data_IF_772270374329
#
_entry.id   IF_772270374329
#
_cell.length_a   1.000
_cell.length_b   1.000
_cell.length_c   1.000
_cell.angle_alpha   90.00
_cell.angle_beta   90.00
_cell.angle_gamma   90.00
#
_symmetry.space_group_name_H-M   'P 1'
#
loop_
_entity.id
_entity.type
_entity.pdbx_description
1 polymer ?
#
# COMPACT_ATOMS: atom_id res chain seq x y z
N UNK A 1 -17.41 3.28 -39.12
CA UNK A 1 -18.08 2.64 -37.60
C UNK A 1 -17.43 3.66 -37.06
N UNK A 2 -18.68 4.11 -36.15
CA UNK A 2 -18.56 5.04 -34.74
C UNK A 2 -17.57 4.32 -33.49
N UNK A 3 -16.77 5.06 -32.96
CA UNK A 3 -15.94 4.86 -32.22
C UNK A 3 -16.59 5.54 -30.85
N UNK A 4 -17.76 5.56 -30.85
CA UNK A 4 -18.33 6.29 -29.79
C UNK A 4 -18.71 5.03 -27.91
N UNK A 5 -18.19 3.66 -28.44
CA UNK A 5 -18.47 2.87 -27.27
C UNK A 5 -16.73 2.93 -26.67
N UNK A 6 -16.41 3.01 -25.67
CA UNK A 6 -15.57 2.50 -25.14
C UNK A 6 -14.89 1.16 -25.26
N UNK A 7 -13.60 1.29 -25.44
CA UNK A 7 -13.22 -0.39 -26.13
C UNK A 7 -12.97 -1.22 -24.89
N UNK A 8 -14.00 -2.00 -25.07
CA UNK A 8 -13.93 -2.75 -23.86
C UNK A 8 -13.27 -4.18 -23.78
N UNK A 9 -12.74 -4.65 -22.89
CA UNK A 9 -12.22 -6.25 -23.57
C UNK A 9 -12.79 -7.14 -23.66
N UNK A 10 -12.13 -7.91 -24.74
CA UNK A 10 -12.37 -9.27 -25.37
C UNK A 10 -12.62 -10.27 -24.05
N UNK A 11 -13.19 -10.05 -23.16
CA UNK A 11 -13.49 -10.50 -22.04
C UNK A 11 -15.47 -10.79 -22.58
N UNK A 12 -15.27 -12.16 -22.65
CA UNK A 12 -17.02 -12.52 -22.45
C UNK A 12 -18.44 -12.06 -21.59
N UNK A 13 -18.88 -10.84 -21.80
CA UNK A 13 -19.33 -10.31 -20.80
C UNK A 13 -20.42 -11.66 -20.32
N UNK A 14 -20.65 -11.53 -19.21
CA UNK A 14 -21.46 -12.28 -18.36
C UNK A 14 -23.37 -11.36 -19.52
N UNK A 15 -23.34 -12.80 -20.27
CA UNK A 15 -24.77 -12.50 -21.10
C UNK A 15 -25.78 -11.75 -20.21
N UNK A 16 -27.19 -10.91 -19.98
CA UNK A 16 -27.74 -10.32 -19.09
C UNK A 16 -28.98 -11.76 -19.31
N UNK A 17 -28.21 -12.77 -17.92
CA UNK A 17 -29.37 -14.15 -18.05
C UNK A 17 -31.01 -13.19 -17.74
N UNK A 18 -31.62 -13.34 -18.28
CA UNK A 18 -33.05 -12.54 -18.02
C UNK A 18 -33.76 -13.45 -16.46
N UNK A 19 -32.66 -14.25 -15.99
CA UNK A 19 -32.90 -15.11 -14.29
C UNK A 19 -32.29 -14.10 -13.36
N UNK A 20 -32.74 -13.85 -12.67
CA UNK A 20 -32.60 -12.99 -11.24
C UNK A 20 -31.40 -14.19 -10.57
N UNK A 21 -30.36 -14.08 -10.32
CA UNK A 21 -29.81 -15.23 -9.31
C UNK A 21 -29.26 -14.72 -8.10
N UNK A 22 -30.26 -15.50 -6.86
CA UNK A 22 -30.25 -15.39 -5.58
C UNK A 22 -28.51 -15.95 -5.37
N UNK A 23 -27.53 -15.14 -4.21
CA UNK A 23 -26.64 -15.88 -3.60
C UNK A 23 -27.09 -16.62 -2.59
N UNK A 24 -26.15 -17.91 -2.36
CA UNK A 24 -26.61 -18.44 -0.94
C UNK A 24 -25.20 -19.07 -0.39
N UNK A 25 -24.96 -19.19 0.33
CA UNK A 25 -23.46 -19.80 1.09
C UNK A 25 -23.96 -21.50 0.78
N UNK A 26 -22.47 -22.10 -0.27
CA UNK A 26 -22.62 -23.26 -0.73
C UNK A 26 -22.22 -24.21 0.41
N UNK A 27 -23.87 -24.96 0.95
CA UNK A 27 -23.74 -26.57 1.49
C UNK A 27 -24.19 -27.49 0.80
N UNK A 28 -23.49 -28.29 1.12
CA UNK A 28 -23.48 -29.47 0.77
C UNK A 28 -24.83 -30.36 0.95
N UNK A 29 -25.54 -30.27 1.45
CA UNK A 29 -26.83 -30.55 1.94
C UNK A 29 -27.95 -29.92 0.73
N UNK A 30 -27.52 -28.69 0.47
CA UNK A 30 -28.36 -27.38 -0.21
C UNK A 30 -27.73 -27.99 -2.16
N UNK A 31 -26.93 -28.22 -2.57
CA UNK A 31 -26.32 -28.68 -3.76
C UNK A 31 -27.22 -28.33 -4.99
N UNK A 32 -28.76 -28.80 -4.83
CA UNK A 32 -29.91 -28.09 -5.43
C UNK A 32 -30.52 -26.76 -6.04
N UNK A 33 -29.62 -26.07 -5.41
CA UNK A 33 -29.87 -24.76 -5.59
C UNK A 33 -28.56 -23.92 -6.44
N UNK A 34 -27.86 -24.53 -6.91
CA UNK A 34 -26.59 -24.54 -7.42
C UNK A 34 -26.61 -25.09 -9.25
N UNK A 35 -26.42 -24.63 -9.95
CA UNK A 35 -25.91 -25.13 -11.49
C UNK A 35 -24.70 -25.45 -11.55
N UNK A 36 -25.09 -26.71 -11.17
CA UNK A 36 -23.74 -27.85 -11.11
C UNK A 36 -23.92 -28.82 -12.06
N UNK A 37 -24.01 -28.00 -13.57
CA UNK A 37 -23.89 -28.50 -14.87
C UNK A 37 -22.48 -29.35 -15.28
N UNK A 38 -21.39 -28.96 -14.82
CA UNK A 38 -19.75 -29.17 -14.90
C UNK A 38 -19.57 -29.46 -13.39
N UNK A 39 -19.29 -30.37 -12.56
CA UNK A 39 -18.73 -30.44 -11.41
C UNK A 39 -17.40 -30.38 -11.30
N UNK A 40 -16.64 -30.00 -11.79
CA UNK A 40 -15.13 -30.57 -11.88
C UNK A 40 -14.81 -29.31 -12.19
N UNK A 41 -15.38 -28.01 -13.13
CA UNK A 41 -15.35 -26.61 -13.48
C UNK A 41 -16.03 -25.89 -12.24
N UNK A 42 -17.00 -26.38 -11.32
CA UNK A 42 -17.62 -25.30 -10.74
C UNK A 42 -16.57 -24.76 -9.49
N UNK A 43 -16.09 -25.12 -8.59
CA UNK A 43 -14.73 -24.19 -8.09
C UNK A 43 -13.86 -23.73 -9.23
N UNK A 44 -13.64 -22.64 -8.76
CA UNK A 44 -12.70 -22.16 -9.37
C UNK A 44 -11.27 -22.42 -8.83
N UNK A 45 -10.21 -22.28 -9.70
CA UNK A 45 -8.48 -22.57 -9.28
C UNK A 45 -8.22 -21.32 -7.96
N UNK A 46 -8.63 -20.66 -7.97
CA UNK A 46 -8.49 -19.54 -6.57
C UNK A 46 -9.70 -20.64 -5.19
N UNK A 47 -10.40 -20.27 -5.76
CA UNK A 47 -11.52 -21.24 -4.49
C UNK A 47 -10.78 -22.33 -4.12
N UNK A 48 -10.43 -23.44 -4.42
CA UNK A 48 -10.00 -24.57 -4.48
C UNK A 48 -8.43 -24.06 -3.66
N UNK A 49 -7.93 -23.49 -4.14
CA UNK A 49 -6.72 -23.27 -3.53
C UNK A 49 -7.03 -22.12 -1.95
N UNK A 50 -7.92 -21.32 -2.13
CA UNK A 50 -8.40 -20.45 -0.78
C UNK A 50 -9.12 -22.03 0.79
N UNK A 51 -9.83 -22.59 -0.11
CA UNK A 51 -10.41 -23.93 0.73
C UNK A 51 -9.26 -25.05 0.99
N UNK A 52 -8.25 -25.30 0.35
CA UNK A 52 -6.55 -26.15 0.92
C UNK A 52 -5.77 -25.33 1.67
N UNK A 53 -5.90 -23.77 1.61
CA UNK A 53 -5.01 -23.32 2.41
C UNK A 53 -5.81 -22.94 3.93
N UNK A 54 -6.72 -22.95 3.88
CA UNK A 54 -7.84 -23.16 5.05
C UNK A 54 -7.52 -23.87 6.14
N UNK A 55 -8.33 -25.43 4.83
CA UNK A 55 -7.71 -26.45 5.41
C UNK A 55 -6.44 -26.82 5.95
N UNK A 56 -5.57 -26.18 5.60
CA UNK A 56 -4.11 -26.34 6.04
C UNK A 56 -3.68 -25.59 7.59
N UNK A 57 -4.27 -24.20 7.53
CA UNK A 57 -4.19 -23.75 8.62
C UNK A 57 -4.57 -24.67 9.91
N UNK A 58 -6.18 -24.83 9.65
CA UNK A 58 -6.81 -24.96 10.68
C UNK A 58 -6.58 -27.15 11.46
N UNK A 59 -5.73 -27.77 10.34
CA UNK A 59 -4.91 -28.68 10.85
C UNK A 59 -4.16 -29.02 11.36
N UNK A 60 -4.14 -29.03 12.86
CA UNK A 60 -2.98 -29.14 14.42
C UNK A 60 -2.43 -30.59 13.65
N UNK A 61 -1.30 -30.67 14.02
CA UNK A 61 -0.56 -31.88 14.76
C UNK A 61 -1.37 -32.54 15.34
N UNK A 62 -1.95 -33.31 15.28
CA UNK A 62 -2.69 -34.36 16.20
C UNK A 62 -1.70 -36.12 16.12
N UNK A 63 -0.56 -36.07 16.37
CA UNK A 63 0.00 -37.08 17.24
C UNK A 63 0.44 -38.02 16.38
N UNK A 64 2.01 -38.10 15.73
CA UNK A 64 2.29 -39.44 14.79
C UNK A 64 2.19 -40.36 15.59
N UNK A 65 1.51 -41.41 15.61
CA UNK A 65 1.45 -43.04 16.56
C UNK A 65 2.58 -43.95 16.24
N UNK A 66 3.45 -43.30 15.50
CA UNK A 66 4.55 -44.16 15.08
C UNK A 66 5.98 -44.23 16.45
N UNK A 67 5.87 -45.12 17.30
CA UNK A 67 7.08 -45.09 18.00
C UNK A 67 7.14 -46.48 17.76
N UNK A 68 7.63 -46.60 16.87
CA UNK A 68 9.05 -48.29 16.50
C UNK A 68 9.37 -48.56 17.65
N UNK A 69 9.66 -49.32 18.43
CA UNK A 69 10.18 -49.73 19.58
C UNK A 69 9.59 -50.03 20.50
N UNK A 70 8.86 -51.21 21.01
CA UNK A 70 8.81 -52.14 22.10
C UNK A 70 10.33 -51.72 23.18
N UNK A 71 10.34 -51.47 24.27
CA UNK A 71 11.34 -51.31 24.98
C UNK A 71 11.14 -50.78 26.31
N UNK A 72 11.30 -51.81 27.12
CA UNK A 72 10.93 -51.42 28.80
C UNK A 72 11.14 -50.50 29.32
N UNK A 73 10.99 -49.76 30.17
CA UNK A 73 11.60 -49.40 31.40
C UNK A 73 12.46 -47.90 30.93
N UNK A 74 11.74 -46.35 30.65
CA UNK A 74 12.84 -45.31 31.10
C UNK A 74 11.53 -44.53 31.60
N UNK A 75 11.88 -43.37 32.90
CA UNK A 75 11.57 -42.82 33.87
C UNK A 75 11.29 -41.55 32.68
N UNK A 76 9.68 -41.58 32.99
CA UNK A 76 9.07 -40.11 32.06
C UNK A 76 9.53 -38.62 32.49
N UNK A 77 10.75 -38.42 31.58
CA UNK A 77 11.30 -37.24 31.57
C UNK A 77 10.20 -36.10 31.47
N UNK A 78 10.00 -35.11 32.34
CA UNK A 78 8.70 -34.20 31.92
C UNK A 78 9.34 -33.07 30.97
N UNK A 79 10.77 -33.05 30.90
CA UNK A 79 11.10 -32.59 29.10
C UNK A 79 10.80 -33.14 28.21
N UNK A 80 10.31 -34.34 28.54
CA UNK A 80 9.85 -34.81 26.97
C UNK A 80 8.49 -35.20 26.75
N UNK A 81 7.53 -34.65 28.07
CA UNK A 81 6.65 -34.43 27.85
C UNK A 81 6.06 -33.28 27.46
N UNK A 82 6.59 -32.03 27.51
CA UNK A 82 6.85 -30.37 27.55
C UNK A 82 6.53 -30.59 25.84
N UNK A 83 7.68 -31.08 25.60
CA UNK A 83 7.99 -31.48 24.19
C UNK A 83 6.77 -31.82 23.28
N UNK A 84 5.97 -32.81 24.03
CA UNK A 84 4.96 -34.01 23.05
C UNK A 84 3.69 -33.16 23.40
N UNK A 85 3.49 -32.01 24.51
CA UNK A 85 2.21 -31.27 24.60
C UNK A 85 2.44 -29.65 23.34
N UNK A 86 3.33 -29.86 22.89
CA UNK A 86 3.52 -28.22 22.19
C UNK A 86 3.54 -28.50 20.83
N UNK A 87 2.78 -29.94 19.94
CA UNK A 87 2.40 -29.72 18.27
C UNK A 87 0.80 -29.84 18.60
N UNK A 88 0.19 -29.78 19.74
CA UNK A 88 -1.30 -29.73 19.60
C UNK A 88 -1.86 -28.31 19.34
N UNK A 89 -1.14 -27.62 18.80
CA UNK A 89 -1.75 -26.08 18.22
C UNK A 89 -1.11 -25.85 16.63
N UNK A 90 -0.35 -26.18 16.20
CA UNK A 90 0.13 -26.05 15.38
C UNK A 90 -0.32 -25.75 13.58
N UNK A 91 -0.45 -25.07 13.16
CA UNK A 91 -0.98 -25.25 11.88
C UNK A 91 -0.04 -24.82 11.02
N UNK A 92 -0.15 -24.84 9.56
CA UNK A 92 1.40 -24.47 8.64
C UNK A 92 1.78 -23.53 8.79
N UNK A 93 1.35 -22.11 9.72
CA UNK A 93 2.30 -20.74 9.69
C UNK A 93 3.15 -21.16 10.55
N UNK A 94 3.00 -22.08 11.41
CA UNK A 94 4.21 -21.81 12.91
C UNK A 94 5.18 -22.61 12.27
N UNK A 95 4.56 -24.19 10.80
CA UNK A 95 5.64 -24.85 11.11
C UNK A 95 6.51 -24.03 9.71
N UNK A 96 5.87 -23.03 9.10
CA UNK A 96 6.80 -22.14 8.20
C UNK A 96 8.00 -21.12 9.08
N UNK A 97 7.10 -20.75 10.11
CA UNK A 97 7.91 -19.85 10.96
C UNK A 97 8.78 -20.50 12.19
N UNK A 98 8.87 -22.01 12.54
CA UNK A 98 9.77 -22.25 12.67
C UNK A 98 10.91 -23.08 11.39
N UNK A 99 10.57 -22.94 10.08
CA UNK A 99 11.44 -23.36 9.18
C UNK A 99 11.58 -24.95 8.93
N UNK A 100 10.46 -25.85 9.09
CA UNK A 100 10.27 -27.05 9.00
C UNK A 100 10.41 -26.91 7.50
N UNK A 101 9.57 -26.14 6.73
CA UNK A 101 8.92 -25.73 5.54
C UNK A 101 9.30 -24.55 5.28
N UNK A 102 9.94 -24.68 4.21
CA UNK A 102 10.65 -23.34 3.53
C UNK A 102 9.44 -22.57 2.65
N UNK A 103 8.80 -22.90 1.98
CA UNK A 103 7.77 -21.96 1.50
C UNK A 103 6.10 -22.34 1.33
N UNK A 104 5.40 -22.14 1.09
CA UNK A 104 4.14 -22.47 0.67
C UNK A 104 3.19 -21.52 0.01
N UNK A 105 2.74 -21.80 -1.42
CA UNK A 105 2.30 -21.01 -2.38
C UNK A 105 1.07 -22.00 -3.05
N UNK A 106 -0.11 -21.11 -3.85
CA UNK A 106 -0.95 -21.69 -4.84
C UNK A 106 0.27 -22.23 -5.81
N UNK A 107 0.09 -23.30 -7.35
CA UNK A 107 0.44 -22.93 -8.55
C UNK A 107 -1.00 -21.69 -9.39
N UNK A 108 -0.10 -21.44 -10.12
CA UNK A 108 -0.69 -20.61 -11.75
C UNK A 108 -1.25 -21.81 -12.95
N UNK A 109 -2.23 -21.58 -12.63
CA UNK A 109 -2.60 -22.22 -14.37
C UNK A 109 -1.90 -22.48 -15.38
N UNK A 110 -1.06 -22.12 -15.78
CA UNK A 110 -0.09 -22.03 -16.90
C UNK A 110 1.17 -21.25 -16.65
N UNK A 111 1.54 -21.51 -18.15
CA UNK A 111 2.63 -20.25 -18.16
C UNK A 111 1.80 -19.24 -19.40
N UNK A 112 2.21 -17.67 -19.43
CA UNK A 112 1.50 -16.81 -20.25
C UNK A 112 2.68 -16.32 -21.15
N UNK A 113 3.80 -16.73 -21.33
CA UNK A 113 4.81 -16.71 -22.84
C UNK A 113 4.93 -18.28 -23.22
N UNK A 114 4.51 -17.85 -24.74
CA UNK A 114 4.54 -19.34 -25.44
C UNK A 114 3.53 -19.26 -26.71
N UNK A 115 3.45 -19.36 -27.59
CA UNK A 115 2.56 -18.99 -28.69
C UNK A 115 1.96 -21.09 -29.18
N UNK A 116 2.25 -22.02 -28.13
CA UNK A 116 1.63 -23.55 -28.35
C UNK A 116 1.29 -23.32 -26.67
N UNK A 117 0.75 -22.91 -26.34
CA UNK A 117 0.43 -22.57 -25.06
C UNK A 117 -1.71 -22.90 -24.63
N UNK A 118 -1.74 -23.97 -24.32
CA UNK A 118 -3.21 -24.02 -23.85
C UNK A 118 -4.12 -22.32 -23.61
N UNK A 119 -5.06 -22.00 -24.50
CA UNK A 119 -5.67 -21.39 -23.69
C UNK A 119 -5.92 -20.93 -21.88
N UNK A 120 -5.12 -20.40 -21.50
CA UNK A 120 -5.32 -19.96 -19.93
C UNK A 120 -5.26 -18.70 -19.49
N UNK A 121 -6.34 -18.64 -18.13
CA UNK A 121 -6.68 -17.41 -17.91
C UNK A 121 -5.90 -16.10 -17.65
N UNK A 122 -4.36 -17.08 -16.88
CA UNK A 122 -3.54 -16.19 -17.23
C UNK A 122 -3.16 -15.24 -18.55
N UNK A 123 -3.07 -15.90 -19.28
CA UNK A 123 -2.54 -15.89 -20.81
C UNK A 123 -3.51 -14.83 -21.01
N UNK A 124 -4.62 -15.33 -20.98
CA UNK A 124 -6.27 -13.67 -21.50
C UNK A 124 -5.44 -12.73 -20.11
N UNK A 125 -5.35 -12.49 -19.47
CA UNK A 125 -4.92 -11.30 -18.45
C UNK A 125 -4.12 -10.52 -19.02
N UNK A 126 -2.98 -11.24 -19.26
CA UNK A 126 -1.69 -10.84 -19.89
C UNK A 126 -2.23 -10.26 -21.04
N UNK A 127 -2.73 -10.59 -21.81
CA UNK A 127 -3.19 -9.84 -23.33
C UNK A 127 -4.09 -8.84 -23.08
N UNK A 128 -5.20 -8.40 -22.72
CA UNK A 128 -6.25 -7.61 -22.45
C UNK A 128 -6.08 -6.69 -20.96
N UNK A 129 -4.99 -7.10 -20.19
CA UNK A 129 -4.79 -5.69 -19.24
C UNK A 129 -2.95 -5.50 -18.55
N UNK A 130 -2.94 -6.88 -18.85
CA UNK A 130 -1.33 -6.65 -17.94
C UNK A 130 -0.43 -6.01 -18.95
N UNK A 131 -0.28 -5.83 -20.25
CA UNK A 131 0.42 -5.19 -21.12
C UNK A 131 0.47 -3.44 -21.86
N UNK A 132 1.41 -3.21 -21.64
CA UNK A 132 1.84 -1.63 -21.62
C UNK A 132 0.81 -1.08 -22.88
N UNK A 133 1.09 -1.19 -24.18
CA UNK A 133 0.22 -1.00 -24.96
C UNK A 133 -1.49 -1.17 -24.74
N UNK A 134 -2.07 -1.72 -23.73
CA UNK A 134 -3.56 -1.81 -23.53
C UNK A 134 -3.96 -1.37 -22.47
N UNK A 135 -3.15 0.04 -22.24
CA UNK A 135 -3.93 0.93 -21.12
C UNK A 135 -4.98 1.67 -21.43
N UNK A 136 -5.59 1.85 -22.82
CA UNK A 136 -6.63 2.45 -23.27
C UNK A 136 -8.17 1.92 -22.69
N UNK A 137 -7.71 0.44 -22.62
CA UNK A 137 -8.96 -0.42 -22.71
C UNK A 137 -9.80 -0.29 -21.36
N UNK A 138 -10.99 -0.69 -21.00
CA UNK A 138 -11.39 -0.79 -19.32
C UNK A 138 -11.01 -1.66 -18.60
N UNK A 139 -9.98 -1.70 -17.54
CA UNK A 139 -9.83 -2.61 -16.55
C UNK A 139 -11.01 -4.58 -16.22
N UNK A 140 -10.71 -5.89 -16.81
CA UNK A 140 -11.25 -6.52 -16.63
C UNK A 140 -11.24 -6.84 -15.40
N UNK A 141 -12.27 -6.22 -14.40
CA UNK A 141 -12.33 -6.32 -12.57
C UNK A 141 -12.56 -7.63 -12.47
N UNK A 142 -13.73 -8.74 -12.91
CA UNK A 142 -14.29 -9.83 -12.88
C UNK A 142 -13.40 -10.74 -12.87
N UNK A 143 -12.64 -10.96 -13.83
CA UNK A 143 -11.76 -11.56 -13.96
C UNK A 143 -10.10 -11.30 -13.19
N UNK A 144 -9.95 -10.28 -12.89
CA UNK A 144 -8.82 -9.96 -12.15
C UNK A 144 -9.31 -10.98 -10.63
N UNK A 145 -10.66 -10.48 -10.24
CA UNK A 145 -11.02 -11.30 -9.12
C UNK A 145 -11.10 -12.39 -9.19
N UNK A 146 -11.45 -13.07 -10.61
CA UNK A 146 -11.79 -14.49 -10.23
C UNK A 146 -10.31 -15.02 -10.49
N UNK A 147 -8.93 -14.55 -10.93
CA UNK A 147 -7.99 -15.18 -10.50
C UNK A 147 -6.78 -14.90 -9.71
N UNK A 148 -7.10 -13.78 -8.95
CA UNK A 148 -6.38 -13.14 -7.74
C UNK A 148 -7.25 -12.98 -6.51
N UNK A 149 -8.19 -13.08 -6.99
CA UNK A 149 -9.66 -13.16 -5.61
C UNK A 149 -9.51 -11.91 -5.18
N UNK A 150 -10.82 -11.44 -3.94
CA UNK A 150 -11.37 -9.81 -3.95
C UNK A 150 -10.61 -8.91 -3.30
N UNK A 151 -9.68 -9.63 -3.01
CA UNK A 151 -8.72 -8.48 -1.74
C UNK A 151 -7.97 -7.45 -3.33
N UNK A 152 -6.97 -8.03 -3.89
CA UNK A 152 -6.54 -7.88 -5.23
C UNK A 152 -7.49 -7.06 -6.30
N UNK A 153 -8.56 -7.39 -6.65
CA UNK A 153 -9.70 -7.07 -7.28
C UNK A 153 -10.24 -5.84 -6.63
N UNK A 154 -10.34 -5.61 -5.69
CA UNK A 154 -10.74 -4.33 -5.12
C UNK A 154 -9.80 -3.74 -5.25
N UNK A 155 -8.40 -3.52 -5.06
CA UNK A 155 -7.56 -2.90 -5.36
C UNK A 155 -7.30 -2.08 -6.16
N UNK A 156 -7.28 -2.51 -7.31
CA UNK A 156 -7.22 -2.54 -8.69
C UNK A 156 -8.65 -1.85 -8.86
N UNK A 157 -9.81 -2.22 -8.97
CA UNK A 157 -11.16 -1.62 -8.94
C UNK A 157 -11.08 0.09 -7.87
N UNK A 158 -10.07 0.06 -7.24
CA UNK A 158 -10.16 1.38 -6.42
C UNK A 158 -9.38 2.19 -7.51
N UNK A 159 -8.25 1.30 -7.63
CA UNK A 159 -6.70 2.44 -8.54
C UNK A 159 -7.36 2.58 -10.19
N UNK A 160 -8.68 2.43 -10.62
CA UNK A 160 -9.16 2.33 -11.65
C UNK A 160 -9.98 3.22 -11.61
N UNK A 161 -10.81 3.40 -10.24
CA UNK A 161 -11.92 4.46 -10.04
C UNK A 161 -11.39 5.90 -10.00
N UNK A 162 -9.87 5.55 -9.24
CA UNK A 162 -9.18 6.83 -8.48
C UNK A 162 -8.14 7.54 -10.24
N UNK A 163 -7.82 6.66 -11.01
CA UNK A 163 -7.58 7.28 -12.52
C UNK A 163 -8.42 7.40 -13.34
N UNK A 164 -9.84 7.14 -13.29
CA UNK A 164 -10.67 7.43 -14.20
C UNK A 164 -11.39 9.33 -13.63
N UNK A 165 -11.47 9.68 -11.99
CA UNK A 165 -11.43 10.91 -11.56
C UNK A 165 -10.51 12.03 -11.44
N UNK A 166 -9.61 11.34 -11.53
CA UNK A 166 -8.28 12.38 -12.13
C UNK A 166 -8.44 13.10 -13.20
N UNK A 167 -8.93 12.06 -14.54
CA UNK A 167 -9.25 12.78 -15.93
C UNK A 167 -9.71 14.25 -15.84
N UNK A 168 -10.85 14.34 -15.18
CA UNK A 168 -11.71 15.95 -14.81
C UNK A 168 -10.75 16.51 -14.42
N UNK A 169 -9.97 16.29 -12.87
CA UNK A 169 -9.18 16.98 -12.10
C UNK A 169 -8.24 17.47 -13.00
N UNK A 170 -7.45 16.66 -14.08
CA UNK A 170 -6.78 17.05 -14.63
C UNK A 170 -6.86 18.10 -15.85
N UNK A 171 -8.11 17.36 -16.66
CA UNK A 171 -8.23 18.76 -17.22
C UNK A 171 -8.88 20.39 -16.82
N UNK A 172 -9.29 20.27 -16.07
CA UNK A 172 -9.46 21.87 -15.28
C UNK A 172 -8.04 22.49 -14.78
N UNK A 173 -7.13 21.43 -14.00
CA UNK A 173 -5.80 21.51 -14.27
C UNK A 173 -5.14 22.63 -15.09
N UNK A 174 -5.25 21.84 -16.18
CA UNK A 174 -4.59 21.88 -18.06
C UNK A 174 -5.40 23.46 -18.13
N UNK A 175 -6.57 23.54 -18.07
CA UNK A 175 -6.97 25.00 -18.44
C UNK A 175 -6.78 26.36 -17.57
N UNK A 176 -7.05 25.82 -16.27
CA UNK A 176 -6.11 26.98 -15.53
C UNK A 176 -4.51 27.14 -15.43
N UNK A 177 -3.87 26.28 -15.66
CA UNK A 177 -2.27 26.76 -16.25
C UNK A 177 -2.12 27.22 -17.08
N UNK A 178 -2.92 27.05 -18.58
CA UNK A 178 -2.91 27.56 -19.98
C UNK A 178 -3.25 29.08 -19.71
N UNK A 179 -4.82 29.15 -18.65
CA UNK A 179 -4.67 30.66 -18.51
C UNK A 179 -3.52 31.21 -17.85
N UNK A 180 -2.76 30.81 -16.81
CA UNK A 180 -1.65 31.47 -16.16
C UNK A 180 -0.62 31.90 -17.61
N UNK A 181 -0.48 31.11 -18.49
CA UNK A 181 0.52 31.08 -19.19
C UNK A 181 0.11 31.99 -20.32
N UNK A 182 -1.28 32.60 -20.97
CA UNK A 182 -2.03 33.58 -21.21
C UNK A 182 -2.24 34.69 -20.95
N UNK A 183 -1.84 34.83 -19.57
CA UNK A 183 -1.59 36.37 -18.56
C UNK A 183 -0.70 36.69 -18.02
N UNK A 184 0.46 35.88 -18.42
CA UNK A 184 1.78 35.98 -17.91
C UNK A 184 1.88 37.83 -18.03
N UNK A 185 2.19 37.79 -19.37
CA UNK A 185 2.62 39.21 -19.99
C UNK A 185 0.93 40.14 -19.70
N UNK A 186 0.46 40.10 -19.19
CA UNK A 186 -0.52 41.03 -18.82
C UNK A 186 -0.38 41.73 -17.54
N UNK A 187 0.16 40.82 -16.64
CA UNK A 187 0.01 41.21 -15.39
C UNK A 187 1.23 42.45 -14.45
N UNK A 188 0.36 43.65 -14.30
CA UNK A 188 1.12 44.51 -14.17
C UNK A 188 2.52 44.25 -13.41
N UNK A 189 2.33 43.89 -12.02
CA UNK A 189 3.26 43.37 -10.59
C UNK A 189 4.45 42.82 -11.30
N UNK A 190 4.72 42.23 -12.27
CA UNK A 190 5.64 41.09 -13.03
C UNK A 190 5.89 41.86 -14.20
N UNK A 191 5.18 42.80 -14.96
CA UNK A 191 6.13 43.09 -15.65
C UNK A 191 6.74 44.94 -14.98
N UNK A 192 6.11 45.31 -13.98
CA UNK A 192 6.65 46.20 -12.90
C UNK A 192 8.36 45.87 -12.62
N UNK A 193 8.23 44.49 -12.05
CA UNK A 193 9.81 43.74 -11.86
C UNK A 193 10.40 43.76 -13.48
N UNK A 194 10.01 43.43 -14.12
CA UNK A 194 10.71 42.81 -15.35
C UNK A 194 11.23 44.01 -16.36
N UNK A 195 10.70 45.45 -15.86
CA UNK A 195 10.92 46.83 -16.98
C UNK A 195 12.51 46.93 -16.04
N UNK A 196 13.25 47.30 -17.14
CA UNK A 196 14.80 48.03 -16.81
C UNK A 196 14.68 49.37 -16.62
N UNK A 197 13.44 50.19 -16.86
CA UNK A 197 13.65 51.68 -16.96
C UNK A 197 13.66 51.82 -15.64
N UNK A 198 13.28 51.09 -14.13
CA UNK A 198 13.42 51.12 -12.64
C UNK A 198 14.60 50.35 -12.84
N UNK A 199 15.72 51.45 -12.74
CA UNK A 199 17.13 50.92 -11.62
C UNK A 199 17.02 50.44 -10.43
N UNK A 200 16.05 49.93 -10.05
CA UNK A 200 15.51 49.78 -8.32
C UNK A 200 16.95 48.52 -7.75
N UNK A 201 17.69 48.99 -7.19
CA UNK A 201 19.01 48.44 -6.65
C UNK A 201 18.16 47.99 -5.67
N UNK A 202 18.15 46.40 -5.09
CA UNK A 202 17.83 45.53 -3.95
C UNK A 202 18.76 45.59 -2.73
N UNK A 203 19.06 45.45 -1.25
CA UNK A 203 19.66 45.14 -0.81
C UNK A 203 20.45 43.78 -0.96
N UNK A 204 21.62 43.61 -0.37
CA UNK A 204 21.91 42.35 -0.05
C UNK A 204 21.04 41.36 0.71
N UNK A 205 20.72 40.18 0.22
CA UNK A 205 20.76 38.96 1.56
C UNK A 205 21.66 38.46 2.36
N UNK A 206 22.74 39.35 2.37
CA UNK A 206 23.28 38.53 3.40
C UNK A 206 24.35 39.50 3.70
N UNK A 207 24.95 39.47 5.21
CA UNK A 207 25.84 40.17 5.84
C UNK A 207 26.58 40.88 5.82
N UNK A 208 27.69 39.92 5.06
CA UNK A 208 29.16 39.91 4.82
C UNK A 208 29.85 40.02 3.29
N UNK A 209 29.43 39.12 2.18
CA UNK A 209 29.85 39.00 0.85
C UNK A 209 28.78 38.84 -0.03
N UNK A 210 27.48 39.21 0.05
CA UNK A 210 26.78 39.64 -0.99
C UNK A 210 26.62 41.18 -1.80
N UNK A 211 26.75 41.07 -3.21
CA UNK A 211 26.56 42.33 -3.64
C UNK A 211 25.04 42.82 -3.57
N UNK A 212 24.88 44.34 -3.67
CA UNK A 212 23.92 44.91 -4.20
C UNK A 212 23.28 44.07 -5.47
N UNK A 213 21.69 43.51 -5.46
CA UNK A 213 21.59 42.85 -7.03
C UNK A 213 20.22 44.02 -7.66
N UNK A 214 19.86 43.69 -9.13
CA UNK A 214 18.77 44.52 -9.54
C UNK A 214 17.51 43.78 -9.54
N UNK A 215 16.54 44.40 -9.36
CA UNK A 215 14.89 43.90 -9.36
C UNK A 215 15.30 43.02 -10.96
N UNK A 216 15.55 43.66 -11.72
CA UNK A 216 15.05 43.09 -13.03
C UNK A 216 15.77 41.29 -13.20
N UNK A 217 16.80 41.29 -12.27
CA UNK A 217 17.13 39.83 -12.82
C UNK A 217 16.39 38.79 -12.07
N UNK A 218 15.49 39.22 -11.45
CA UNK A 218 14.38 38.08 -10.74
C UNK A 218 13.02 38.18 -11.42
N UNK A 219 13.30 38.80 -12.88
CA UNK A 219 12.02 38.69 -13.92
C UNK A 219 11.28 37.35 -13.99
N UNK A 220 12.39 36.15 -14.31
CA UNK A 220 12.07 35.02 -14.40
C UNK A 220 11.79 34.45 -13.68
N UNK A 221 12.14 34.37 -12.52
CA UNK A 221 11.33 34.23 -11.31
C UNK A 221 10.23 34.69 -10.77
N UNK A 222 9.66 36.14 -11.20
CA UNK A 222 8.40 36.55 -11.02
C UNK A 222 7.27 36.25 -11.99
N UNK A 223 7.81 35.94 -13.60
CA UNK A 223 6.74 35.43 -14.36
C UNK A 223 6.27 33.63 -13.61
N UNK A 224 7.05 33.51 -13.34
CA UNK A 224 7.23 32.02 -13.16
C UNK A 224 5.95 31.86 -11.90
N UNK A 225 6.35 32.92 -11.10
CA UNK A 225 5.09 32.75 -9.34
C UNK A 225 4.33 33.22 -9.93
N UNK A 226 3.52 34.11 -10.93
CA UNK A 226 2.39 34.36 -11.65
C UNK A 226 1.94 33.03 -11.96
N UNK A 227 2.42 32.21 -13.06
CA UNK A 227 2.08 31.35 -13.58
C UNK A 227 1.18 30.22 -12.52
N UNK A 228 1.72 30.40 -11.39
CA UNK A 228 1.71 29.23 -10.45
C UNK A 228 0.27 30.02 -9.19
N UNK A 229 0.76 31.45 -8.87
CA UNK A 229 -0.03 32.09 -8.10
C UNK A 229 -0.85 33.11 -8.66
N UNK A 230 -1.91 32.39 -9.64
CA UNK A 230 -2.97 33.16 -10.82
C UNK A 230 -4.61 33.38 -9.87
N UNK A 231 -5.47 33.99 -10.04
CA UNK A 231 -6.57 34.17 -9.50
C UNK A 231 -6.98 33.09 -9.85
N UNK A 232 -7.25 32.25 -10.85
CA UNK A 232 -8.03 31.00 -11.31
C UNK A 232 -7.41 29.56 -10.53
N UNK A 233 -6.27 29.78 -9.61
CA UNK A 233 -5.64 28.49 -8.47
C UNK A 233 -6.38 28.61 -7.69
N UNK A 234 -6.80 30.24 -7.28
CA UNK A 234 -7.89 30.03 -6.11
C UNK A 234 -9.32 29.17 -6.68
N UNK A 235 -9.42 29.26 -7.35
CA UNK A 235 -11.18 28.34 -7.64
C UNK A 235 -10.31 26.84 -7.81
N UNK A 236 -9.35 26.84 -8.73
CA UNK A 236 -8.85 25.45 -8.80
C UNK A 236 -9.02 24.61 -7.22
N UNK A 237 -8.22 25.80 -6.16
CA UNK A 237 -8.17 24.83 -4.91
C UNK A 237 -9.64 24.46 -4.38
N UNK A 238 -10.91 25.34 -4.28
CA UNK A 238 -11.88 24.39 -4.42
C UNK A 238 -12.36 23.81 -5.34
N UNK A 239 -12.01 23.72 -5.99
CA UNK A 239 -12.79 22.58 -6.96
C UNK A 239 -12.11 21.49 -6.64
N UNK A 240 -10.39 21.23 -6.32
CA UNK A 240 -10.05 20.67 -5.86
C UNK A 240 -10.48 19.54 -4.17
N UNK A 241 -11.12 20.77 -3.35
CA UNK A 241 -12.14 20.19 -2.03
C UNK A 241 -13.02 19.08 -2.29
N UNK A 242 -13.81 20.32 -3.45
CA UNK A 242 -15.16 19.44 -3.60
C UNK A 242 -14.73 18.21 -4.76
N UNK A 243 -13.63 18.09 -5.55
CA UNK A 243 -13.58 16.59 -6.23
C UNK A 243 -13.13 15.69 -5.04
N UNK A 244 -12.26 15.81 -4.34
CA UNK A 244 -11.81 14.86 -2.96
C UNK A 244 -12.93 14.06 -2.51
N UNK A 245 -14.00 15.14 -1.69
CA UNK A 245 -15.39 14.42 -1.52
C UNK A 245 -15.99 14.07 -2.25
N UNK A 246 -16.27 13.92 -3.78
CA UNK A 246 -16.83 13.55 -4.77
C UNK A 246 -16.25 12.09 -5.34
N UNK A 247 -15.33 12.42 -5.03
CA UNK A 247 -14.33 11.24 -5.22
C UNK A 247 -14.61 9.85 -4.23
N UNK A 248 -14.62 10.51 -3.06
CA UNK A 248 -14.56 9.51 -1.59
C UNK A 248 -15.88 8.90 -1.77
N UNK A 249 -17.16 9.89 -2.09
CA UNK A 249 -18.31 9.11 -2.43
C UNK A 249 -18.78 8.55 -3.29
N UNK A 250 -18.19 8.71 -4.14
CA UNK A 250 -18.24 7.78 -5.51
C UNK A 250 -17.44 6.73 -5.39
N UNK A 251 -16.47 5.96 -4.34
CA UNK A 251 -16.10 5.63 -4.14
C UNK A 251 -16.67 4.52 -3.06
N UNK A 252 -17.41 4.74 -2.24
CA UNK A 252 -18.35 4.31 -1.37
C UNK A 252 -19.23 3.47 -2.30
N UNK A 253 -20.23 4.30 -2.95
CA UNK A 253 -21.27 3.90 -3.82
C UNK A 253 -20.30 2.70 -5.23
N UNK A 254 -18.96 2.88 -5.60
CA UNK A 254 -18.70 1.82 -6.46
C UNK A 254 -18.45 0.68 -5.19
N UNK A 255 -18.22 0.67 -4.23
CA UNK A 255 -17.32 -0.37 -3.14
C UNK A 255 -18.45 -0.88 -2.93
N UNK A 256 -19.81 -0.36 -2.64
CA UNK A 256 -21.24 -1.07 -2.92
C UNK A 256 -21.10 -1.95 -3.42
N UNK A 257 -21.72 -1.51 -4.63
CA UNK A 257 -21.97 -2.41 -5.71
C UNK A 257 -21.22 -3.22 -5.80
N UNK A 258 -20.03 -3.05 -5.73
CA UNK A 258 -19.26 -4.56 -5.86
C UNK A 258 -19.25 -5.53 -4.87
N UNK A 259 -19.49 -4.77 -3.86
CA UNK A 259 -19.90 -5.80 -2.64
C UNK A 259 -20.47 -6.71 -2.54
N UNK A 260 -22.35 -6.05 -3.42
CA UNK A 260 -23.36 -6.53 -3.58
C UNK A 260 -23.39 -7.91 -4.93
N UNK A 261 -22.08 -7.01 -5.87
CA UNK A 261 -21.90 -8.05 -7.12
C UNK A 261 -21.14 -9.15 -6.60
N UNK A 262 -20.21 -8.78 -5.92
CA UNK A 262 -18.91 -9.78 -5.64
C UNK A 262 -19.37 -10.94 -3.98
N UNK A 263 -21.02 -10.86 -3.73
CA UNK A 263 -21.23 -10.85 -2.59
C UNK A 263 -20.08 -11.50 -1.13
N UNK A 264 -19.61 -10.13 -1.14
CA UNK A 264 -18.90 -9.92 0.03
C UNK A 264 -19.43 -9.50 1.41
N UNK A 265 -20.91 -9.14 1.91
CA UNK A 265 -21.49 -8.36 2.78
C UNK A 265 -21.48 -9.48 3.53
N UNK A 266 -21.25 -10.61 3.83
CA UNK A 266 -20.90 -11.47 4.99
C UNK A 266 -19.32 -12.00 5.12
N UNK A 267 -18.03 -11.55 4.42
CA UNK A 267 -16.62 -11.79 4.52
C UNK A 267 -16.23 -11.46 5.83
N UNK A 268 -16.48 -10.07 6.69
CA UNK A 268 -16.64 -8.94 7.55
C UNK A 268 -16.66 -9.98 8.37
N UNK A 269 -17.61 -10.45 8.97
CA UNK A 269 -18.03 -12.05 9.88
C UNK A 269 -17.08 -12.92 10.04
N UNK A 270 -17.11 -13.77 8.77
CA UNK A 270 -15.86 -14.61 8.29
C UNK A 270 -14.53 -14.09 8.55
N UNK A 271 -14.05 -13.17 8.25
CA UNK A 271 -12.62 -12.09 8.60
C UNK A 271 -12.49 -12.05 9.77
N UNK A 272 -13.71 -11.61 11.14
CA UNK A 272 -13.72 -11.42 12.63
C UNK A 272 -13.47 -12.92 12.90
N UNK A 273 -13.82 -14.04 12.91
CA UNK A 273 -13.62 -14.91 13.16
C UNK A 273 -12.23 -15.85 12.80
N UNK A 274 -12.02 -15.37 11.27
CA UNK A 274 -10.24 -15.54 11.32
C UNK A 274 -9.17 -14.93 11.67
N UNK A 275 -9.85 -13.70 11.97
CA UNK A 275 -8.92 -12.28 13.04
C UNK A 275 -9.05 -13.30 14.63
N UNK A 276 -10.07 -13.64 14.85
CA UNK A 276 -9.75 -15.12 15.94
C UNK A 276 -9.33 -15.90 16.32
N UNK A 277 -8.10 -16.34 14.95
CA UNK A 277 -7.05 -17.32 15.23
C UNK A 277 -6.18 -16.20 15.13
N UNK A 278 -5.58 -16.74 16.53
CA UNK A 278 -4.52 -15.63 16.82
C UNK A 278 -2.67 -15.88 15.68
N UNK A 279 -2.09 -15.09 15.88
CA UNK A 279 -1.17 -15.33 14.76
C UNK A 279 -0.46 -15.83 15.31
N UNK A 280 0.40 -16.99 14.32
CA UNK A 280 1.80 -17.89 14.86
C UNK A 280 2.22 -17.56 16.14
N UNK A 281 2.65 -16.22 16.10
CA UNK A 281 3.84 -15.88 16.72
C UNK A 281 3.16 -15.16 18.20
N UNK A 282 1.89 -15.16 18.18
CA UNK A 282 0.95 -14.60 19.45
C UNK A 282 0.34 -16.15 20.17
N UNK A 283 -0.12 -17.16 19.83
CA UNK A 283 -0.12 -18.68 20.14
C UNK A 283 1.53 -19.11 20.69
N UNK A 284 2.38 -19.13 19.82
CA UNK A 284 3.47 -19.28 20.60
C UNK A 284 4.03 -18.19 22.40
N UNK A 285 3.88 -17.11 22.29
CA UNK A 285 3.81 -16.57 23.42
C UNK A 285 2.51 -16.90 24.39
N UNK A 286 1.66 -16.92 24.39
CA UNK A 286 0.95 -17.40 25.17
C UNK A 286 1.35 -19.12 25.67
N UNK A 287 1.69 -19.69 24.56
CA UNK A 287 2.32 -21.35 24.92
C UNK A 287 3.33 -21.27 25.84
N UNK A 288 4.32 -20.34 26.04
CA UNK A 288 5.44 -20.17 26.91
C UNK A 288 4.99 -19.60 28.40
N UNK A 289 3.90 -18.73 28.24
CA UNK A 289 3.56 -18.39 29.56
C UNK A 289 2.35 -18.68 30.06
N UNK A 290 2.00 -20.14 29.63
CA UNK A 290 1.19 -21.18 29.64
C UNK A 290 1.87 -22.11 30.71
N UNK A 291 2.98 -22.44 29.80
CA UNK A 291 4.29 -23.42 30.44
C UNK A 291 4.85 -23.07 31.96
N UNK A 292 4.64 -21.42 31.40
CA UNK A 292 5.56 -20.87 32.62
C UNK A 292 4.85 -21.15 34.00
N UNK A 293 3.50 -20.74 33.94
CA UNK A 293 2.32 -21.16 34.95
C UNK A 293 2.21 -21.83 35.13
N UNK A 294 1.91 -23.09 34.32
CA UNK A 294 2.06 -24.65 34.69
C UNK A 294 3.23 -25.46 35.62
N UNK A 295 4.22 -24.55 35.84
CA UNK A 295 5.35 -24.91 36.20
C UNK A 295 5.44 -24.07 38.21
N UNK A 296 4.83 -22.99 37.95
CA UNK A 296 3.94 -22.55 39.06
C UNK A 296 3.14 -23.04 39.94
N UNK A 297 1.76 -23.51 39.36
CA UNK A 297 0.36 -23.50 39.76
C UNK A 297 -0.11 -24.52 38.99
N UNK A 298 -0.77 -25.42 39.14
CA UNK A 298 -1.46 -26.86 38.98
C UNK A 298 -3.23 -26.53 38.36
N UNK A 299 -3.16 -25.49 37.87
CA UNK A 299 -4.49 -25.04 37.40
C UNK A 299 -4.59 -24.42 35.99
N UNK A 300 -5.44 -25.41 35.04
CA UNK A 300 -5.53 -25.29 33.54
C UNK A 300 -6.54 -24.08 33.18
N UNK A 301 -6.38 -22.53 33.22
CA UNK A 301 -7.54 -21.82 32.96
C UNK A 301 -6.35 -20.96 32.05
N UNK A 302 -7.12 -20.68 30.83
CA UNK A 302 -7.09 -20.07 29.38
C UNK A 302 -6.28 -18.96 29.83
N UNK A 303 -5.04 -19.01 29.88
CA UNK A 303 -4.05 -17.83 30.32
C UNK A 303 -4.06 -16.89 28.90
N UNK A 304 -4.39 -15.77 29.24
CA UNK A 304 -4.88 -14.62 28.06
C UNK A 304 -3.81 -13.63 28.59
N UNK A 305 -2.77 -12.92 27.66
CA UNK A 305 -1.98 -11.96 27.74
C UNK A 305 -2.51 -10.97 28.53
N UNK A 306 -2.05 -10.17 29.82
CA UNK A 306 -3.26 -9.25 30.65
C UNK A 306 -1.71 -8.21 30.35
N UNK A 307 -2.88 -7.06 30.64
CA UNK A 307 -2.72 -5.61 30.29
C UNK A 307 -1.41 -5.35 30.85
N UNK A 308 -0.73 -6.25 31.95
CA UNK A 308 0.84 -5.71 32.67
C UNK A 308 1.84 -6.26 31.28
N UNK A 309 1.27 -7.33 30.58
CA UNK A 309 2.59 -7.94 29.85
C UNK A 309 2.66 -6.90 28.38
N UNK A 310 1.38 -6.00 27.99
CA UNK A 310 1.65 -5.78 26.98
C UNK A 310 1.88 -4.09 27.16
N UNK A 311 1.54 -3.77 28.28
CA UNK A 311 2.09 -2.22 28.79
C UNK A 311 3.72 -1.65 27.67
N UNK A 312 4.39 -3.18 28.51
CA UNK A 312 5.71 -2.18 28.26
C UNK A 312 5.81 -2.45 26.45
N UNK A 313 5.14 -2.86 25.81
CA UNK A 313 4.92 -3.22 24.05
C UNK A 313 4.40 -1.69 23.91
N UNK A 314 3.40 -0.98 24.38
CA UNK A 314 2.59 0.15 23.95
C UNK A 314 3.59 0.93 24.31
N UNK A 315 4.52 1.00 25.55
CA UNK A 315 5.15 2.03 26.08
C UNK A 315 6.42 1.91 25.13
N UNK A 316 7.18 0.86 24.86
CA UNK A 316 8.06 1.28 23.78
C UNK A 316 7.35 1.24 21.97
N UNK A 317 6.43 1.40 21.75
CA UNK A 317 5.55 2.14 20.53
C UNK A 317 5.75 3.19 20.64
N UNK A 318 4.84 3.81 22.05
CA UNK A 318 5.06 5.03 22.00
C UNK A 318 6.44 5.82 22.19
N UNK A 319 7.29 5.54 22.81
CA UNK A 319 8.28 6.42 22.51
C UNK A 319 9.68 5.96 21.00
N UNK A 320 9.02 4.67 20.75
CA UNK A 320 9.50 4.00 19.39
C UNK A 320 9.16 5.31 18.18
N UNK A 321 7.43 5.72 18.13
CA UNK A 321 7.27 6.98 17.16
C UNK A 321 7.37 8.82 17.70
N UNK A 322 7.84 8.76 18.79
CA UNK A 322 8.01 10.07 19.31
C UNK A 322 9.28 10.17 18.75
N UNK A 323 9.94 9.04 18.83
CA UNK A 323 11.45 8.98 18.66
C UNK A 323 11.62 9.28 17.11
N UNK A 324 11.03 8.69 16.34
CA UNK A 324 10.90 9.03 14.78
C UNK A 324 10.53 10.38 14.26
N UNK A 325 9.65 11.00 15.41
CA UNK A 325 8.84 11.91 14.72
C UNK A 325 10.03 13.13 15.08
N UNK A 326 10.72 12.83 16.51
CA UNK A 326 12.05 13.91 16.56
C UNK A 326 13.01 13.64 15.63
N UNK A 327 13.60 12.66 14.94
CA UNK A 327 14.38 11.98 13.88
C UNK A 327 13.95 13.10 12.62
N UNK A 328 12.76 13.09 12.14
CA UNK A 328 12.52 13.99 11.30
C UNK A 328 12.43 15.38 11.20
N UNK A 329 11.87 16.06 12.30
CA UNK A 329 12.42 17.53 12.67
C UNK A 329 14.29 17.64 12.44
N UNK A 330 14.79 16.24 13.31
CA UNK A 330 16.32 16.66 13.15
C UNK A 330 17.00 17.20 11.52
N UNK A 331 16.29 16.20 11.05
CA UNK A 331 16.66 16.06 9.09
C UNK A 331 16.07 17.29 8.41
N UNK A 332 14.67 17.99 9.14
CA UNK A 332 14.30 18.65 8.42
C UNK A 332 15.35 20.28 8.83
N UNK A 333 15.86 20.40 10.20
CA UNK A 333 16.84 20.91 10.80
C UNK A 333 17.95 20.88 10.41
N UNK A 334 18.32 20.27 9.91
CA UNK A 334 19.61 19.93 9.03
C UNK A 334 19.95 19.89 7.36
N UNK A 335 18.59 19.95 6.94
CA UNK A 335 18.70 20.42 6.08
C UNK A 335 18.57 21.55 5.44
N UNK A 336 17.83 22.61 6.78
CA UNK A 336 17.50 24.06 6.84
C UNK A 336 19.22 24.70 7.12
N UNK A 337 20.31 24.14 7.58
CA UNK A 337 21.49 24.57 7.87
C UNK A 337 22.04 23.63 6.93
N UNK A 338 21.88 22.82 6.52
CA UNK A 338 22.65 22.98 5.26
C UNK A 338 22.76 23.77 4.37
N UNK A 339 21.26 24.49 3.75
CA UNK A 339 20.90 25.14 3.07
C UNK A 339 21.89 26.57 3.62
N UNK A 340 22.15 27.12 4.88
CA UNK A 340 22.57 28.38 5.43
C UNK A 340 23.67 28.06 4.94
N UNK A 341 24.57 27.13 5.52
CA UNK A 341 26.08 26.90 5.06
C UNK A 341 26.54 26.74 3.64
N UNK A 342 25.94 26.10 2.94
CA UNK A 342 25.80 26.28 1.48
C UNK A 342 26.00 27.48 0.90
N UNK A 343 24.90 28.23 1.09
CA UNK A 343 24.58 29.82 0.47
C UNK A 343 25.43 30.32 1.05
N UNK A 344 26.21 30.32 2.33
CA UNK A 344 27.62 30.98 2.17
C UNK A 344 28.73 30.57 1.82
N UNK A 345 29.20 29.26 1.86
CA UNK A 345 30.46 28.76 1.18
C UNK A 345 30.48 29.44 -0.16
N UNK A 346 29.14 29.26 -1.18
CA UNK A 346 29.34 29.47 -2.74
C UNK A 346 28.92 30.69 -2.82
N UNK A 347 28.79 31.64 -2.11
CA UNK A 347 29.06 33.33 -1.76
C UNK A 347 30.87 33.72 -2.20
N UNK A 348 31.64 32.91 -1.09
CA UNK A 348 32.77 32.96 -0.90
C UNK A 348 33.90 32.46 -2.42
N UNK A 349 32.78 31.63 -3.13
CA UNK A 349 33.46 30.76 -4.35
C UNK A 349 33.94 32.13 -5.31
N UNK A 350 35.33 31.81 -5.48
CA UNK A 350 36.15 32.29 -6.16
C UNK A 350 35.52 32.66 -8.10
N UNK A 351 34.73 31.52 -8.28
CA UNK A 351 34.45 31.13 -9.77
C UNK A 351 32.90 32.07 -10.01
N UNK A 352 33.01 32.91 -11.11
CA UNK A 352 31.68 33.66 -11.15
C UNK A 352 30.80 32.66 -11.98
N UNK A 353 31.06 32.03 -12.30
CA UNK A 353 29.77 30.91 -13.31
C UNK A 353 29.05 30.60 -12.22
N UNK A 354 29.83 30.25 -10.88
CA UNK A 354 28.74 29.18 -10.01
C UNK A 354 28.23 30.51 -9.17
N UNK A 355 29.03 31.72 -8.74
CA UNK A 355 28.40 32.82 -7.59
C UNK A 355 27.10 33.50 -8.86
N UNK A 356 26.85 33.01 -9.99
CA UNK A 356 25.60 33.76 -10.46
C UNK A 356 24.26 32.37 -10.92
N UNK A 357 24.67 31.47 -10.53
CA UNK A 357 23.65 30.30 -10.05
C UNK A 357 23.77 29.99 -8.79
N UNK A 358 24.17 30.86 -7.77
CA UNK A 358 24.02 30.35 -6.58
C UNK A 358 22.61 29.85 -6.11
N UNK A 359 21.87 30.40 -6.28
CA UNK A 359 20.37 30.12 -5.46
C UNK A 359 19.73 28.74 -6.19
N UNK A 360 20.06 28.64 -7.24
CA UNK A 360 19.53 27.19 -8.21
C UNK A 360 20.72 26.05 -7.83
N UNK A 361 21.47 26.32 -7.55
CA UNK A 361 21.93 25.06 -7.16
C UNK A 361 22.03 24.29 -5.95
N UNK A 362 22.18 25.55 -4.77
CA UNK A 362 21.70 25.54 -3.43
C UNK A 362 20.21 24.84 -3.42
N UNK A 363 19.57 25.12 -4.21
CA UNK A 363 18.22 24.37 -4.00
C UNK A 363 17.99 23.36 -4.40
N UNK A 364 18.56 22.76 -5.99
CA UNK A 364 18.37 22.20 -6.22
C UNK A 364 19.35 20.84 -6.03
N UNK A 365 20.42 21.01 -4.95
CA UNK A 365 21.56 20.28 -4.70
C UNK A 365 20.28 20.13 -2.81
N UNK A 366 20.11 20.73 -2.43
CA UNK A 366 19.43 20.33 -0.95
C UNK A 366 18.18 19.47 -1.17
N UNK A 367 16.93 19.55 -2.00
CA UNK A 367 16.28 18.88 -2.85
C UNK A 367 16.60 17.65 -2.89
N UNK A 368 17.37 17.51 -4.22
CA UNK A 368 17.81 15.76 -3.95
C UNK A 368 18.45 15.19 -2.34
N UNK A 369 19.39 16.28 -1.80
CA UNK A 369 19.87 15.81 -0.61
C UNK A 369 19.01 15.13 0.03
N UNK A 370 17.45 15.99 0.18
CA UNK A 370 16.20 15.58 1.12
C UNK A 370 15.66 14.59 0.75
N UNK A 371 15.52 14.26 -0.82
CA UNK A 371 14.98 13.10 -1.55
C UNK A 371 15.72 12.19 -0.91
N UNK A 372 16.93 11.75 -1.01
CA UNK A 372 17.50 10.93 -0.85
C UNK A 372 17.79 10.02 0.54
N UNK A 373 17.88 11.14 1.98
CA UNK A 373 17.34 10.94 2.88
C UNK A 373 16.07 10.59 3.35
N UNK A 374 14.90 10.68 3.01
CA UNK A 374 13.42 10.09 2.89
C UNK A 374 13.73 9.32 2.61
N UNK A 375 14.07 8.19 1.01
CA UNK A 375 14.09 7.35 0.84
C UNK A 375 14.90 6.93 1.71
N UNK A 376 16.12 6.67 2.36
CA UNK A 376 16.61 5.94 3.96
C UNK A 376 15.93 5.56 4.43
N UNK A 377 15.27 7.11 4.98
CA UNK A 377 14.84 7.04 5.93
C UNK A 377 13.42 6.07 6.12
N UNK A 378 12.56 6.06 4.90
CA UNK A 378 11.45 5.13 4.60
C UNK A 378 11.41 3.73 4.70
N UNK A 379 12.63 3.55 4.47
CA UNK A 379 13.31 1.78 4.42
C UNK A 379 13.51 1.53 5.88
N UNK A 380 13.97 2.13 6.49
CA UNK A 380 14.82 2.57 8.01
C UNK A 380 13.18 2.10 8.76
N UNK A 381 12.02 3.41 8.53
CA UNK A 381 10.83 3.32 9.39
C UNK A 381 10.20 1.53 8.89
N UNK A 382 9.87 1.49 7.79
CA UNK A 382 9.41 0.40 7.15
C UNK A 382 9.86 -1.19 8.22
N UNK A 383 11.53 -1.08 8.52
CA UNK A 383 12.24 -1.96 9.63
C UNK A 383 11.50 -2.18 10.60
N UNK A 384 11.73 -0.71 10.84
CA UNK A 384 11.61 -0.24 12.69
C UNK A 384 10.05 -0.58 12.97
N UNK A 385 8.92 -0.54 12.29
CA UNK A 385 7.36 -0.40 12.09
C UNK A 385 7.28 -1.81 12.28
N UNK A 386 7.84 -2.85 11.17
CA UNK A 386 7.69 -4.01 11.35
C UNK A 386 8.06 -5.18 12.61
N UNK A 387 9.53 -4.35 12.72
CA UNK A 387 9.74 -5.16 14.04
C UNK A 387 9.23 -4.55 15.39
N UNK A 388 8.57 -3.36 15.52
CA UNK A 388 7.68 -2.95 16.75
C UNK A 388 6.51 -3.81 17.21
N UNK A 389 5.53 -4.24 15.60
CA UNK A 389 4.11 -4.70 15.56
C UNK A 389 4.73 -6.19 15.86
N UNK A 390 6.03 -6.89 15.81
CA UNK A 390 6.32 -8.20 16.23
C UNK A 390 6.65 -8.11 17.57
N UNK A 391 6.87 -7.04 18.20
CA UNK A 391 7.05 -6.56 19.49
C UNK A 391 5.82 -7.09 20.06
N UNK A 392 4.58 -5.93 19.36
CA UNK A 392 3.18 -5.93 19.99
C UNK A 392 2.42 -7.15 20.23
N UNK A 393 2.28 -7.83 19.15
CA UNK A 393 1.81 -9.24 18.90
C UNK A 393 0.70 -8.65 19.31
N UNK A 394 -0.04 -8.03 18.50
CA UNK A 394 -1.34 -7.57 18.75
C UNK A 394 -2.10 -9.11 18.55
#
# INVERSE_FOLDING_TARGET
QKITDPIQPKVAEHRPQTTKRLYYPFSREKQHLFDLSDKDSFFDSKTRSTIVYEILKRTTCTKAKYSMGQGEGRKKDSALLSKRRKCGKYGITSLLANGVYSAAYPLHDGDYEGDNVDFNDRKLLYEEWARYGVFYKYQPIDLVRKYFGEKIGLYFAWLGAYTQMLIPASIVGIIVFLYGCATVDQNIPSMEMCDQRYNITMCPLCDKTCSYWKMSSACATARASHLFDNPATVFFSVFMALWAATFMEHWKRKQMRLNYRWDLTGFEEEEEAVKDHPRAEYEARVLEKSLRKEFKNKETDKVKLTWKDRFPAYLTNLVSIIFMIAVTFAIVLGVIIYRISMAAALAMNSSPSVRSNIRVTVTATAVIINLVVIILLDEMYGCIARWLTKIEVP
#
